data_IF_694456769153
#
_entry.id   IF_694456769153
#
_cell.length_a   1.000
_cell.length_b   1.000
_cell.length_c   1.000
_cell.angle_alpha   90.00
_cell.angle_beta   90.00
_cell.angle_gamma   90.00
#
_symmetry.space_group_name_H-M   'P 1'
#
loop_
_entity.id
_entity.type
_entity.pdbx_description
1 polymer ?
#
# COMPACT_ATOMS: atom_id res chain seq x y z
N UNK A 1 -18.03 27.45 51.63
CA UNK A 1 -18.90 26.20 51.80
C UNK A 1 -18.43 24.96 51.03
N UNK A 2 -17.92 24.09 51.18
CA UNK A 2 -17.73 23.14 50.54
C UNK A 2 -19.06 22.00 49.98
N UNK A 3 -18.65 21.67 48.82
CA UNK A 3 -19.24 20.14 48.80
C UNK A 3 -18.51 19.53 47.86
N UNK A 4 -18.16 18.53 48.54
CA UNK A 4 -17.26 17.28 47.90
C UNK A 4 -18.25 16.02 47.43
N UNK A 5 -18.23 15.97 46.17
CA UNK A 5 -18.75 15.00 45.44
C UNK A 5 -18.08 13.77 45.40
N UNK A 6 -18.56 12.33 46.46
CA UNK A 6 -17.74 10.78 46.03
C UNK A 6 -18.42 10.26 44.93
N UNK A 7 -17.71 10.15 44.03
CA UNK A 7 -18.14 8.82 42.80
C UNK A 7 -17.48 7.39 43.45
N UNK A 8 -18.52 6.66 43.50
CA UNK A 8 -18.76 5.08 43.99
C UNK A 8 -18.69 4.66 42.23
N UNK A 9 -17.62 3.90 42.42
CA UNK A 9 -17.23 3.16 41.37
C UNK A 9 -18.28 1.75 41.59
N UNK A 10 -19.20 1.09 40.96
CA UNK A 10 -19.91 -0.04 40.72
C UNK A 10 -18.97 -1.03 39.90
N UNK A 11 -18.76 -2.38 40.13
CA UNK A 11 -18.37 -3.51 39.50
C UNK A 11 -19.20 -4.20 39.51
N UNK A 12 -19.58 -5.15 37.75
CA UNK A 12 -20.38 -5.84 37.94
C UNK A 12 -19.56 -7.21 37.12
N UNK A 13 -19.88 -8.01 37.68
CA UNK A 13 -19.00 -9.29 37.42
C UNK A 13 -20.50 -10.08 36.57
N UNK A 14 -20.14 -10.46 35.20
CA UNK A 14 -20.93 -11.16 34.38
C UNK A 14 -20.57 -12.57 34.30
N UNK A 15 -21.07 -13.76 34.45
CA UNK A 15 -21.04 -14.87 34.46
C UNK A 15 -21.29 -15.34 33.28
N UNK A 16 -19.68 -16.40 32.94
CA UNK A 16 -20.49 -16.90 31.19
C UNK A 16 -21.48 -18.41 31.85
N UNK A 17 -22.46 -18.71 30.91
CA UNK A 17 -22.69 -19.90 30.77
C UNK A 17 -22.61 -20.17 29.43
N UNK A 18 -22.01 -21.47 29.26
CA UNK A 18 -21.76 -22.49 28.15
C UNK A 18 -23.04 -23.59 27.85
N UNK A 19 -23.73 -23.16 26.56
CA UNK A 19 -24.39 -24.19 26.32
C UNK A 19 -24.07 -25.15 25.28
N UNK A 20 -23.72 -26.29 25.23
CA UNK A 20 -23.47 -27.19 24.45
C UNK A 20 -24.67 -27.60 23.67
N UNK A 21 -24.88 -27.65 22.35
CA UNK A 21 -25.76 -28.63 21.77
C UNK A 21 -25.34 -29.15 20.78
N UNK A 22 -25.53 -30.43 20.49
CA UNK A 22 -25.10 -31.44 19.73
C UNK A 22 -26.52 -31.58 18.36
N UNK A 23 -26.57 -31.53 17.67
CA UNK A 23 -27.74 -32.11 16.94
C UNK A 23 -26.99 -32.33 15.40
N UNK A 24 -27.10 -33.59 15.42
CA UNK A 24 -26.94 -34.58 13.84
C UNK A 24 -27.90 -34.82 13.13
N UNK A 25 -27.64 -34.23 11.66
CA UNK A 25 -28.98 -34.13 10.53
C UNK A 25 -27.95 -34.94 9.76
N UNK A 26 -28.39 -35.63 8.68
CA UNK A 26 -27.23 -35.90 7.58
C UNK A 26 -28.31 -35.38 6.62
N UNK A 27 -28.42 -34.68 5.71
CA UNK A 27 -28.52 -34.86 4.36
C UNK A 27 -27.40 -34.58 2.84
N UNK A 28 -27.39 -35.70 2.42
CA UNK A 28 -26.57 -36.07 1.20
C UNK A 28 -27.67 -34.62 0.21
N UNK A 29 -26.48 -33.78 -0.77
CA UNK A 29 -26.94 -33.58 -1.99
C UNK A 29 -25.66 -33.05 -2.48
N UNK A 30 -25.20 -34.08 -3.97
CA UNK A 30 -23.81 -33.66 -4.61
C UNK A 30 -24.42 -32.44 -5.29
N UNK A 31 -23.72 -31.29 -4.89
CA UNK A 31 -23.41 -30.31 -5.76
C UNK A 31 -21.55 -30.26 -6.00
N UNK A 32 -21.07 -29.95 -7.37
CA UNK A 32 -19.65 -30.23 -7.36
C UNK A 32 -19.11 -29.34 -6.92
N UNK A 33 -17.66 -29.59 -6.17
CA UNK A 33 -16.60 -28.60 -5.38
C UNK A 33 -15.92 -28.70 -6.73
N UNK A 34 -15.87 -27.41 -7.33
CA UNK A 34 -15.13 -26.22 -7.84
C UNK A 34 -14.21 -25.45 -6.69
N UNK A 35 -12.79 -26.42 -6.64
CA UNK A 35 -11.52 -25.37 -6.33
C UNK A 35 -11.71 -25.58 -4.55
N UNK A 36 -10.85 -26.16 -3.91
CA UNK A 36 -10.54 -26.22 -2.76
C UNK A 36 -9.60 -24.32 -2.76
N UNK A 37 -10.39 -23.80 -2.42
CA UNK A 37 -9.78 -22.24 -1.56
C UNK A 37 -9.05 -22.77 -0.52
N UNK A 38 -7.45 -22.62 -0.75
CA UNK A 38 -6.46 -22.16 0.20
C UNK A 38 -6.92 -21.08 0.86
N UNK A 39 -7.23 -20.33 1.62
CA UNK A 39 -7.14 -19.45 2.29
C UNK A 39 -5.78 -19.67 3.29
N UNK A 40 -5.44 -17.96 3.19
CA UNK A 40 -4.06 -17.87 3.71
C UNK A 40 -4.34 -18.47 5.68
N UNK A 41 -3.69 -18.92 6.15
CA UNK A 41 -4.22 -19.70 7.28
C UNK A 41 -3.72 -18.41 7.95
N UNK A 42 -4.58 -17.66 8.73
CA UNK A 42 -3.95 -17.04 10.05
C UNK A 42 -4.10 -17.11 11.13
N UNK A 43 -4.32 -18.66 11.22
CA UNK A 43 -4.93 -19.21 12.20
C UNK A 43 -3.39 -19.68 13.42
N UNK A 44 -2.27 -19.71 12.84
CA UNK A 44 -0.98 -20.30 12.92
C UNK A 44 -0.57 -19.19 13.68
N UNK A 45 0.64 -19.17 14.22
CA UNK A 45 1.52 -18.13 14.82
C UNK A 45 2.77 -17.73 14.01
N UNK A 46 2.71 -16.24 13.38
CA UNK A 46 3.79 -15.80 12.68
C UNK A 46 5.55 -15.81 13.59
N UNK A 47 5.78 -16.30 12.56
CA UNK A 47 7.48 -16.29 13.45
C UNK A 47 8.62 -15.67 12.78
N UNK A 48 8.71 -14.83 12.95
CA UNK A 48 9.78 -13.85 12.43
C UNK A 48 11.38 -14.33 13.23
N UNK A 49 11.98 -14.22 12.42
CA UNK A 49 13.30 -14.87 12.45
C UNK A 49 13.84 -12.89 12.98
N UNK A 50 13.84 -12.55 11.41
CA UNK A 50 14.71 -10.93 11.64
C UNK A 50 13.77 -10.05 11.68
N UNK A 51 13.81 -8.65 12.03
CA UNK A 51 12.82 -7.61 12.23
C UNK A 51 14.11 -6.41 12.13
N UNK A 52 13.29 -5.43 11.68
CA UNK A 52 14.19 -4.01 12.06
C UNK A 52 14.09 -2.64 10.84
N UNK A 53 14.59 -1.53 11.27
CA UNK A 53 14.64 -0.78 10.84
C UNK A 53 15.67 -0.19 9.94
N UNK A 54 15.34 1.10 8.81
CA UNK A 54 16.91 1.75 8.64
C UNK A 54 15.95 2.66 7.36
N UNK A 55 16.81 3.73 7.14
CA UNK A 55 16.76 4.87 6.50
C UNK A 55 17.42 4.31 4.92
N UNK A 56 16.74 4.56 4.14
CA UNK A 56 17.46 4.30 2.77
C UNK A 56 17.24 5.42 1.77
N UNK A 57 18.93 5.14 1.26
CA UNK A 57 19.38 6.92 0.22
C UNK A 57 19.02 8.15 1.09
N UNK A 58 18.33 9.20 0.52
CA UNK A 58 18.51 10.46 0.74
C UNK A 58 20.08 11.30 0.68
N UNK A 59 19.37 12.39 1.00
CA UNK A 59 20.56 13.32 0.74
C UNK A 59 21.65 13.94 1.63
N UNK A 60 22.69 14.33 1.55
CA UNK A 60 23.51 15.41 2.28
C UNK A 60 23.27 16.38 2.06
N UNK A 61 22.79 17.56 2.77
CA UNK A 61 23.04 18.69 2.68
C UNK A 61 24.26 19.56 3.25
N UNK A 62 25.51 19.80 2.38
CA UNK A 62 26.30 20.62 3.29
C UNK A 62 26.30 22.50 3.36
N UNK A 63 26.46 23.06 4.42
CA UNK A 63 26.39 24.80 4.26
C UNK A 63 27.93 24.72 4.22
N UNK A 64 27.96 25.88 3.33
CA UNK A 64 29.28 26.74 3.41
C UNK A 64 29.91 27.00 4.65
N UNK A 65 30.80 27.10 4.83
CA UNK A 65 31.99 27.57 5.92
C UNK A 65 32.56 26.79 6.87
N UNK A 66 32.91 26.79 8.18
CA UNK A 66 33.19 26.23 9.44
C UNK A 66 31.99 26.42 10.71
N UNK A 67 31.86 25.03 11.17
CA UNK A 67 30.77 24.60 11.81
C UNK A 67 31.15 25.42 13.62
N UNK A 68 30.65 26.69 13.81
CA UNK A 68 30.67 26.99 15.45
C UNK A 68 30.45 26.70 16.53
N UNK A 69 30.94 25.94 17.36
CA UNK A 69 30.06 24.99 18.35
C UNK A 69 29.48 26.25 19.59
N UNK A 70 30.14 27.79 19.78
CA UNK A 70 29.75 28.39 20.32
C UNK A 70 28.66 29.16 19.44
N UNK A 71 28.45 29.25 18.15
CA UNK A 71 27.30 30.24 17.78
C UNK A 71 26.40 28.56 16.88
N UNK A 72 26.03 27.34 17.40
CA UNK A 72 25.41 26.65 16.69
C UNK A 72 24.16 26.39 16.35
N UNK A 73 23.28 27.60 17.40
CA UNK A 73 22.10 27.48 17.48
C UNK A 73 21.24 28.61 16.18
N UNK A 74 22.10 29.44 16.12
CA UNK A 74 21.43 30.91 15.45
C UNK A 74 22.48 30.61 13.96
N UNK A 75 23.52 29.72 14.01
CA UNK A 75 24.50 29.85 12.19
C UNK A 75 24.34 28.02 11.80
N UNK A 76 24.16 28.33 10.80
CA UNK A 76 24.27 26.92 9.86
C UNK A 76 25.73 26.38 8.88
N UNK A 77 26.53 28.11 9.14
CA UNK A 77 27.70 27.63 8.88
C UNK A 77 28.91 26.29 8.94
N UNK A 78 28.81 25.37 7.79
CA UNK A 78 29.77 24.18 8.29
C UNK A 78 28.81 23.10 8.31
N UNK A 79 27.43 23.09 8.84
CA UNK A 79 26.67 22.01 9.04
C UNK A 79 25.70 21.37 8.13
N UNK A 80 25.74 20.39 8.19
CA UNK A 80 25.09 18.78 7.45
C UNK A 80 23.78 18.35 7.50
N UNK A 81 23.19 17.94 6.95
CA UNK A 81 21.60 17.40 7.06
C UNK A 81 21.43 16.88 6.25
N UNK A 82 20.74 15.22 7.28
CA UNK A 82 20.79 14.02 5.98
C UNK A 82 19.00 14.36 6.15
N UNK A 83 18.84 14.64 4.96
CA UNK A 83 17.21 14.67 4.11
C UNK A 83 16.75 13.88 3.45
N UNK A 84 15.62 13.58 2.91
CA UNK A 84 15.22 13.25 1.86
C UNK A 84 14.89 11.67 1.62
N UNK A 85 15.28 10.85 2.85
CA UNK A 85 15.21 9.77 2.71
C UNK A 85 13.99 8.93 3.00
N UNK A 86 13.97 7.31 2.71
CA UNK A 86 12.75 6.96 2.94
C UNK A 86 13.43 6.30 4.36
N UNK A 87 11.90 5.91 5.12
CA UNK A 87 12.03 4.88 6.51
C UNK A 87 11.85 3.92 6.13
N UNK A 88 12.10 2.53 6.28
CA UNK A 88 11.96 1.11 5.97
C UNK A 88 11.97 0.57 7.21
N UNK A 89 10.28 -0.27 7.51
CA UNK A 89 10.65 -1.31 8.51
C UNK A 89 10.76 -2.78 7.59
N UNK A 90 11.71 -4.02 8.13
CA UNK A 90 11.37 -5.13 7.70
C UNK A 90 11.32 -5.82 8.71
N UNK A 91 10.84 -7.42 8.17
CA UNK A 91 10.42 -8.67 8.76
C UNK A 91 11.13 -9.14 7.63
N UNK A 92 11.59 -10.29 8.09
CA UNK A 92 12.32 -11.60 7.68
C UNK A 92 11.69 -13.00 8.39
N UNK A 93 10.39 -13.68 7.88
CA UNK A 93 9.78 -14.87 8.23
C UNK A 93 11.20 -15.96 8.26
N UNK A 94 10.75 -17.08 9.79
CA UNK A 94 11.88 -17.91 9.61
C UNK A 94 11.61 -19.02 7.99
N UNK A 95 10.27 -19.12 7.41
CA UNK A 95 10.24 -19.64 6.37
C UNK A 95 10.50 -19.12 5.52
N UNK A 96 11.45 -18.08 5.29
CA UNK A 96 11.88 -17.45 4.25
C UNK A 96 12.03 -17.98 3.20
N UNK A 97 11.19 -18.38 2.14
CA UNK A 97 10.78 -19.54 0.69
C UNK A 97 10.55 -18.47 -0.32
N UNK A 98 9.94 -17.60 -0.11
CA UNK A 98 9.27 -16.18 -1.25
C UNK A 98 10.82 -15.66 -1.54
N UNK A 99 10.30 -14.89 -2.59
CA UNK A 99 10.82 -13.49 -2.81
C UNK A 99 10.43 -12.38 -2.01
N UNK A 100 11.21 -11.52 -1.77
CA UNK A 100 11.18 -10.29 -0.43
C UNK A 100 10.29 -9.20 -0.97
N UNK A 101 9.37 -9.10 -0.58
CA UNK A 101 8.31 -7.69 -0.77
C UNK A 101 8.68 -6.28 -0.32
N UNK A 102 8.44 -5.67 -1.05
CA UNK A 102 9.03 -4.09 -0.87
C UNK A 102 7.74 -3.48 -1.29
N UNK A 103 6.79 -2.77 -0.40
CA UNK A 103 5.81 -2.32 -0.37
C UNK A 103 5.65 -0.58 -0.28
N UNK A 104 5.33 0.16 -1.63
CA UNK A 104 5.44 1.33 -1.35
C UNK A 104 3.87 2.12 -1.83
N UNK A 105 3.47 2.97 -0.48
CA UNK A 105 2.43 3.35 -0.20
C UNK A 105 2.11 4.54 -1.54
N UNK A 106 0.49 4.86 -1.66
CA UNK A 106 -0.22 6.13 -2.29
C UNK A 106 -0.10 7.32 -1.41
N UNK A 107 -0.81 8.37 -2.28
CA UNK A 107 -1.51 9.65 -2.12
C UNK A 107 -1.56 9.47 -0.45
N UNK A 108 -1.17 10.27 0.38
CA UNK A 108 -1.67 10.60 1.82
C UNK A 108 -1.63 9.13 2.87
N UNK A 109 -1.00 8.34 2.54
CA UNK A 109 -0.83 7.12 3.04
C UNK A 109 0.58 7.06 4.05
N UNK A 110 0.66 5.86 4.67
CA UNK A 110 2.22 5.20 4.92
C UNK A 110 1.68 3.77 4.91
N UNK A 111 3.06 3.14 5.44
CA UNK A 111 3.11 2.09 5.19
C UNK A 111 2.05 1.32 6.40
N UNK A 112 1.30 1.93 7.29
CA UNK A 112 0.50 1.28 8.01
C UNK A 112 -0.40 0.48 7.26
N UNK A 113 -0.93 1.10 5.95
CA UNK A 113 -1.76 0.55 4.87
C UNK A 113 -1.73 -0.74 4.98
N UNK A 114 -0.58 -0.97 4.46
CA UNK A 114 0.00 -2.44 4.40
C UNK A 114 -0.47 -3.70 5.76
N UNK A 115 0.02 -2.89 7.14
CA UNK A 115 0.06 -3.92 8.14
C UNK A 115 -1.29 -4.21 8.96
N UNK A 116 -1.86 -3.74 8.68
CA UNK A 116 -3.40 -3.60 9.00
C UNK A 116 -4.89 -3.05 8.47
N UNK A 117 -5.61 -3.67 8.16
CA UNK A 117 -6.60 -3.56 7.78
C UNK A 117 -7.42 -1.98 9.13
N UNK A 118 -8.46 -1.54 8.62
CA UNK A 118 -9.33 -0.75 9.50
C UNK A 118 -10.47 -1.01 10.24
N UNK A 119 -10.34 -2.31 10.33
CA UNK A 119 -11.48 -3.26 11.22
C UNK A 119 -10.60 -3.97 12.13
N UNK A 120 -8.88 -3.94 12.12
CA UNK A 120 -8.19 -4.76 12.97
C UNK A 120 -7.50 -6.21 12.23
N UNK A 121 -7.66 -6.81 10.94
CA UNK A 121 -7.56 -8.05 10.79
C UNK A 121 -6.05 -7.41 10.20
N UNK A 122 -5.35 -8.78 9.83
CA UNK A 122 -4.28 -8.55 9.13
C UNK A 122 -4.09 -8.20 7.87
N UNK A 123 -3.01 -7.15 7.93
CA UNK A 123 -2.57 -6.61 6.75
C UNK A 123 -2.27 -7.56 5.93
N UNK A 124 -1.62 -6.87 4.23
CA UNK A 124 -0.91 -7.75 3.56
C UNK A 124 0.69 -8.35 3.93
N UNK A 125 0.95 -7.05 4.63
CA UNK A 125 2.61 -7.82 5.22
C UNK A 125 2.46 -8.81 5.90
N UNK A 126 1.57 -9.46 7.02
CA UNK A 126 1.37 -10.55 7.43
C UNK A 126 1.24 -11.85 7.03
N UNK A 127 0.03 -11.81 5.70
CA UNK A 127 -0.19 -12.30 4.95
C UNK A 127 0.71 -12.82 3.69
N UNK A 128 1.73 -11.69 3.30
CA UNK A 128 2.84 -12.25 2.49
C UNK A 128 3.79 -13.21 3.52
N UNK A 129 4.31 -12.65 4.68
CA UNK A 129 4.81 -13.04 5.74
C UNK A 129 4.96 -14.39 5.87
N UNK A 130 3.30 -14.68 5.99
CA UNK A 130 2.58 -16.24 6.23
C UNK A 130 3.28 -16.84 4.84
N UNK A 131 2.88 -16.29 3.87
CA UNK A 131 3.38 -16.91 1.91
C UNK A 131 4.84 -17.49 2.58
N UNK A 132 5.84 -17.04 3.08
CA UNK A 132 6.76 -17.29 3.25
C UNK A 132 7.80 -15.97 2.88
N UNK A 133 7.59 -15.11 2.18
CA UNK A 133 7.72 -13.56 1.90
C UNK A 133 8.53 -12.77 2.66
N UNK A 134 10.12 -12.21 2.64
CA UNK A 134 10.07 -11.39 3.61
C UNK A 134 9.19 -10.10 3.31
N UNK A 135 9.29 -8.64 4.24
CA UNK A 135 8.49 -7.86 3.98
C UNK A 135 9.51 -6.87 4.12
N UNK A 136 9.56 -5.52 3.19
CA UNK A 136 10.13 -4.42 3.51
C UNK A 136 8.71 -3.09 2.90
N UNK A 137 8.25 -2.47 4.03
CA UNK A 137 7.60 -1.69 3.90
C UNK A 137 7.90 -0.17 3.82
N UNK A 138 8.04 0.52 3.44
CA UNK A 138 8.45 1.63 3.16
C UNK A 138 7.45 3.18 3.92
N UNK A 139 7.99 3.99 4.26
CA UNK A 139 7.07 5.17 4.15
C UNK A 139 8.18 6.07 3.57
N UNK A 140 7.50 6.88 2.52
CA UNK A 140 8.44 7.68 1.33
C UNK A 140 8.69 8.86 1.89
N UNK A 141 9.82 9.12 1.37
CA UNK A 141 10.63 10.46 1.74
C UNK A 141 9.77 11.42 2.10
N UNK A 142 9.63 12.49 2.96
CA UNK A 142 9.02 13.60 2.89
C UNK A 142 7.46 13.42 4.09
N UNK A 143 7.10 11.60 4.11
CA UNK A 143 6.35 11.36 4.77
C UNK A 143 6.09 10.23 5.94
N UNK A 144 5.28 10.29 7.02
CA UNK A 144 4.97 9.06 7.78
C UNK A 144 6.30 9.65 8.55
N UNK A 145 6.94 8.31 9.02
CA UNK A 145 7.86 8.64 9.65
C UNK A 145 9.72 8.55 8.54
N UNK A 146 9.36 8.94 7.27
CA UNK A 146 10.69 9.45 7.14
C UNK A 146 11.56 10.45 7.15
N UNK A 147 11.18 11.28 7.60
CA UNK A 147 12.39 12.55 8.35
C UNK A 147 12.05 13.42 7.56
N UNK A 148 13.09 14.50 7.69
CA UNK A 148 13.86 15.48 7.30
C UNK A 148 13.03 15.78 5.55
N UNK A 149 13.41 16.72 5.26
CA UNK A 149 13.34 17.48 3.92
C UNK A 149 13.73 18.29 3.15
N UNK A 150 14.20 18.46 2.39
CA UNK A 150 15.07 19.37 1.63
C UNK A 150 14.50 20.43 1.09
N UNK A 151 13.68 20.46 0.95
CA UNK A 151 12.22 21.72 0.52
C UNK A 151 11.19 21.66 1.27
N UNK A 152 11.06 23.18 1.27
CA UNK A 152 9.56 23.64 2.54
C UNK A 152 8.85 23.05 1.61
N UNK A 153 8.14 22.94 2.89
CA UNK A 153 6.42 22.19 2.23
C UNK A 153 5.74 23.18 3.17
N UNK A 154 4.19 23.12 2.60
CA UNK A 154 2.93 23.59 3.46
C UNK A 154 1.91 22.22 3.77
N UNK A 155 2.12 22.07 4.85
CA UNK A 155 0.97 20.94 5.27
C UNK A 155 -0.14 21.44 5.06
N UNK A 156 -0.97 20.74 4.55
CA UNK A 156 -2.65 21.20 4.03
C UNK A 156 -3.41 20.03 5.08
N UNK A 157 -4.84 20.38 5.58
CA UNK A 157 -5.30 19.86 5.97
C UNK A 157 -6.66 18.84 5.04
N UNK A 158 -6.18 19.08 3.83
CA UNK A 158 -6.63 18.39 2.51
C UNK A 158 -6.02 17.06 2.44
N UNK A 159 -6.65 16.10 1.68
CA UNK A 159 -8.10 15.72 1.54
C UNK A 159 -9.15 15.87 2.50
N UNK A 160 -10.36 16.25 2.80
CA UNK A 160 -11.03 15.66 3.78
C UNK A 160 -11.38 14.59 3.73
N UNK A 161 -12.56 13.62 4.88
CA UNK A 161 -12.46 12.44 4.70
C UNK A 161 -13.59 12.33 3.69
N UNK A 162 -14.75 13.46 3.20
CA UNK A 162 -15.49 12.90 2.29
C UNK A 162 -14.77 13.10 1.00
N UNK A 163 -14.00 13.44 0.64
CA UNK A 163 -13.24 14.21 -0.32
C UNK A 163 -12.38 12.28 -0.60
N UNK A 164 -12.02 11.38 0.10
CA UNK A 164 -11.47 10.32 0.19
C UNK A 164 -12.37 9.70 0.26
N UNK A 165 -12.77 9.25 1.14
CA UNK A 165 -14.13 8.52 0.86
C UNK A 165 -15.21 7.93 -0.67
N UNK A 166 -14.88 9.35 -1.20
CA UNK A 166 -15.84 9.11 -2.37
C UNK A 166 -15.26 9.46 -3.99
N UNK A 167 -13.78 9.84 -3.74
CA UNK A 167 -12.41 9.65 -5.00
C UNK A 167 -12.12 8.45 -5.22
N UNK A 168 -12.37 7.76 -4.15
CA UNK A 168 -11.39 6.33 -3.89
C UNK A 168 -12.45 4.82 -4.24
N UNK A 169 -13.67 5.56 -4.42
CA UNK A 169 -15.16 4.52 -4.30
C UNK A 169 -15.38 3.93 -3.73
N UNK A 170 -15.35 3.95 -2.24
CA UNK A 170 -15.68 3.30 -0.96
C UNK A 170 -17.25 3.58 -1.07
N UNK A 171 -17.57 4.77 -1.31
CA UNK A 171 -18.95 5.22 -1.52
C UNK A 171 -19.51 6.81 -1.93
N UNK A 172 -20.27 7.33 -1.51
CA UNK A 172 -21.17 8.40 -1.64
C UNK A 172 -21.07 9.26 -0.15
N UNK A 173 -20.48 10.62 0.24
CA UNK A 173 -21.06 11.15 0.89
C UNK A 173 -22.33 12.07 1.04
N UNK A 174 -23.68 12.12 1.26
CA UNK A 174 -24.24 12.14 0.73
C UNK A 174 -25.52 13.04 2.07
N UNK A 175 -26.48 14.12 2.28
CA UNK A 175 -26.98 14.22 3.04
C UNK A 175 -26.53 14.19 4.98
N UNK A 176 -25.22 14.47 4.73
CA UNK A 176 -24.14 14.15 6.09
C UNK A 176 -24.05 12.75 6.58
N UNK A 177 -24.22 11.92 5.72
CA UNK A 177 -24.36 10.45 5.57
C UNK A 177 -23.05 9.99 4.91
N UNK A 178 -22.32 8.74 5.12
CA UNK A 178 -21.33 7.86 4.39
C UNK A 178 -22.09 6.85 3.76
N UNK A 179 -22.43 7.10 2.77
CA UNK A 179 -23.12 5.55 1.83
C UNK A 179 -22.22 4.85 1.19
N UNK A 180 -22.13 3.32 1.97
CA UNK A 180 -21.35 2.49 0.77
C UNK A 180 -21.68 2.26 -0.69
N UNK A 181 -20.90 1.69 -1.52
CA UNK A 181 -21.51 1.34 -2.85
C UNK A 181 -22.11 0.04 -2.58
N UNK A 182 -22.96 -0.26 -3.52
CA UNK A 182 -23.71 -1.64 -3.59
C UNK A 182 -22.27 -3.07 -3.60
N UNK A 183 -22.83 -3.76 -2.64
CA UNK A 183 -21.90 -4.99 -2.32
C UNK A 183 -20.29 -4.93 -1.93
N UNK A 184 -20.27 -3.45 -1.41
CA UNK A 184 -18.62 -3.09 -0.73
C UNK A 184 -17.90 -3.84 -0.07
N UNK A 185 -17.18 -4.36 -0.26
CA UNK A 185 -16.44 -5.03 0.45
C UNK A 185 -15.73 -4.18 1.62
N UNK A 186 -15.75 -3.40 1.22
CA UNK A 186 -15.03 -2.43 2.52
C UNK A 186 -15.51 -2.84 3.57
N UNK A 187 -14.96 -2.76 5.04
CA UNK A 187 -15.47 -3.14 6.64
C UNK A 187 -16.07 -1.39 6.97
N UNK A 188 -17.32 -2.14 7.13
CA UNK A 188 -18.39 -1.29 7.56
C UNK A 188 -18.61 -0.40 8.78
N UNK A 189 -18.67 0.27 9.50
CA UNK A 189 -19.11 1.44 11.13
C UNK A 189 -18.35 2.21 10.87
N UNK A 190 -19.02 2.84 11.67
CA UNK A 190 -18.29 4.16 12.35
C UNK A 190 -17.02 3.74 12.78
N UNK A 191 -16.49 3.21 14.02
CA UNK A 191 -15.36 3.01 14.40
C UNK A 191 -13.98 2.58 13.23
N UNK A 192 -14.81 1.93 12.26
CA UNK A 192 -13.85 1.47 11.07
C UNK A 192 -13.65 2.91 9.89
N UNK A 193 -14.64 3.49 10.22
CA UNK A 193 -14.41 4.70 9.16
C UNK A 193 -13.16 5.72 10.20
N UNK A 194 -13.81 5.89 11.11
CA UNK A 194 -12.49 6.55 12.10
C UNK A 194 -11.01 6.33 11.88
N UNK A 195 -10.87 4.87 12.19
CA UNK A 195 -9.54 4.12 12.09
C UNK A 195 -9.08 4.59 10.63
N UNK A 196 -9.64 3.97 9.68
CA UNK A 196 -9.10 4.24 8.52
C UNK A 196 -8.85 5.55 7.17
N UNK A 197 -9.84 6.86 7.93
CA UNK A 197 -9.35 8.43 8.04
C UNK A 197 -8.39 8.87 8.79
N UNK A 198 -8.10 8.40 10.28
CA UNK A 198 -6.72 8.42 11.00
C UNK A 198 -5.54 7.89 10.29
N UNK A 199 -5.70 6.83 9.29
CA UNK A 199 -4.56 6.19 8.52
C UNK A 199 -4.04 7.37 7.49
N UNK A 200 -4.79 8.42 7.22
CA UNK A 200 -4.30 9.20 6.43
C UNK A 200 -2.90 9.95 7.05
N UNK A 201 -2.18 10.24 6.24
CA UNK A 201 -0.84 11.35 6.74
C UNK A 201 -0.91 12.67 5.68
N UNK A 202 -0.43 13.51 6.28
CA UNK A 202 0.30 14.82 5.38
C UNK A 202 1.06 14.66 3.98
N UNK A 203 0.61 15.04 2.82
CA UNK A 203 1.41 14.60 1.48
C UNK A 203 2.59 15.78 1.27
N UNK A 204 3.29 15.60 2.22
CA UNK A 204 4.49 16.72 1.92
C UNK A 204 5.49 16.62 1.23
N UNK A 205 5.43 15.50 0.07
CA UNK A 205 6.12 15.46 -0.73
C UNK A 205 5.53 16.86 -2.17
N UNK A 206 4.83 17.72 -2.22
CA UNK A 206 4.02 18.19 -3.12
C UNK A 206 3.99 19.94 -2.27
N UNK A 207 4.53 20.67 -3.08
CA UNK A 207 4.58 22.19 -3.03
C UNK A 207 3.26 22.63 -3.35
N UNK A 208 2.69 22.16 -2.47
CA UNK A 208 1.26 23.30 -3.09
C UNK A 208 0.84 25.03 -2.90
N UNK A 209 2.41 25.02 -1.78
CA UNK A 209 2.63 26.83 -1.87
C UNK A 209 2.89 27.47 -3.63
N UNK A 210 3.96 26.73 -4.15
CA UNK A 210 4.27 27.40 -5.17
C UNK A 210 3.63 26.72 -6.40
N UNK A 211 2.39 26.16 -6.39
CA UNK A 211 1.58 25.27 -7.71
C UNK A 211 2.02 24.44 -7.92
N UNK A 212 3.71 23.58 -7.44
CA UNK A 212 3.93 22.45 -8.30
C UNK A 212 2.96 21.66 -7.12
N UNK A 213 2.50 20.61 -8.07
CA UNK A 213 1.79 19.54 -7.42
C UNK A 213 2.31 18.16 -7.79
N UNK A 214 3.69 18.46 -7.88
CA UNK A 214 4.48 17.10 -8.57
C UNK A 214 5.11 16.78 -7.46
N UNK A 215 5.52 15.55 -7.08
CA UNK A 215 5.75 14.66 -6.26
C UNK A 215 7.80 14.27 -6.57
N UNK A 216 8.52 14.45 -6.60
CA UNK A 216 9.93 14.33 -6.96
C UNK A 216 10.02 12.50 -6.98
N UNK A 217 9.21 12.41 -8.09
CA UNK A 217 9.34 10.72 -8.37
C UNK A 217 11.19 10.41 -8.47
N UNK A 218 11.97 10.85 -9.00
CA UNK A 218 13.31 10.57 -8.47
C UNK A 218 13.65 10.56 -6.91
N UNK A 219 13.72 11.06 -6.35
CA UNK A 219 13.69 10.98 -4.84
C UNK A 219 13.29 9.74 -4.55
N UNK A 220 12.09 9.70 -4.79
CA UNK A 220 11.26 8.40 -4.37
C UNK A 220 12.08 6.87 -4.79
N UNK A 221 12.00 6.72 -6.16
CA UNK A 221 12.46 6.18 -6.54
C UNK A 221 13.91 5.72 -6.60
N UNK A 222 14.87 6.76 -6.23
CA UNK A 222 16.35 6.19 -5.63
C UNK A 222 16.14 5.52 -4.22
N UNK A 223 15.21 6.24 -3.42
CA UNK A 223 14.70 5.29 -1.93
C UNK A 223 14.35 3.89 -1.93
N UNK A 224 13.14 3.66 -2.90
CA UNK A 224 12.85 2.76 -3.56
C UNK A 224 13.80 1.66 -3.94
N UNK A 225 14.87 2.35 -4.85
CA UNK A 225 16.15 1.62 -5.49
C UNK A 225 16.53 0.83 -4.41
N UNK A 226 17.28 2.24 -3.32
CA UNK A 226 17.91 1.34 -2.19
C UNK A 226 17.05 0.39 -1.30
N UNK A 227 16.61 0.91 -1.11
CA UNK A 227 15.40 -0.35 -0.23
C UNK A 227 15.29 -1.71 -1.18
N UNK A 228 15.24 -2.20 -2.29
CA UNK A 228 15.67 -3.16 -3.06
C UNK A 228 16.65 -3.71 -2.55
N UNK A 229 18.10 -3.06 -3.27
CA UNK A 229 19.24 -3.14 -3.36
C UNK A 229 19.58 -3.52 -1.79
N UNK A 230 19.07 -3.23 -0.92
CA UNK A 230 18.92 -3.61 0.95
C UNK A 230 18.58 -4.88 1.06
N UNK A 231 17.07 -5.29 0.61
CA UNK A 231 16.15 -6.82 0.53
C UNK A 231 17.11 -7.40 0.05
N UNK A 232 18.03 -7.05 -1.30
CA UNK A 232 18.92 -8.24 -1.75
C UNK A 232 20.35 -8.33 -0.93
N UNK A 233 20.99 -7.57 -0.60
CA UNK A 233 22.17 -8.09 0.62
C UNK A 233 21.15 -8.90 1.85
N UNK A 234 20.22 -8.82 2.10
CA UNK A 234 19.88 -9.32 3.15
C UNK A 234 19.34 -10.56 2.96
N UNK A 235 18.98 -11.17 1.84
CA UNK A 235 17.83 -12.03 1.34
C UNK A 235 18.91 -12.97 0.46
N UNK A 236 19.56 -12.19 -0.48
CA UNK A 236 19.66 -13.21 -1.73
C UNK A 236 19.70 -13.27 -2.95
N UNK A 237 18.37 -12.58 -2.64
CA UNK A 237 17.16 -12.82 -3.45
C UNK A 237 16.85 -11.23 -4.41
N UNK A 238 16.11 -11.67 -5.79
CA UNK A 238 15.60 -10.04 -6.04
C UNK A 238 14.08 -9.82 -5.32
N UNK A 239 13.62 -8.88 -5.45
CA UNK A 239 12.62 -7.82 -4.95
C UNK A 239 11.53 -8.21 -6.06
N UNK A 240 10.34 -8.44 -5.33
CA UNK A 240 8.71 -8.17 -5.75
C UNK A 240 8.29 -6.57 -5.36
N UNK A 241 8.49 -5.58 -6.31
CA UNK A 241 7.88 -4.22 -5.66
C UNK A 241 6.32 -4.01 -5.78
N UNK A 242 5.73 -4.18 -4.94
CA UNK A 242 3.95 -3.74 -4.93
C UNK A 242 4.00 -2.35 -4.76
N UNK A 243 3.07 -1.64 -5.65
CA UNK A 243 2.66 -0.59 -5.70
C UNK A 243 1.70 -0.22 -5.23
N UNK A 244 1.08 0.94 -4.97
CA UNK A 244 -0.45 1.64 -4.38
C UNK A 244 -0.54 2.96 -4.84
N UNK A 245 -1.67 3.25 -5.72
CA UNK A 245 -1.94 4.64 -6.10
C UNK A 245 -1.07 5.58 -6.62
N UNK A 246 -0.71 6.90 -6.58
CA UNK A 246 -0.06 7.52 -6.88
C UNK A 246 1.91 6.97 -6.67
N UNK A 247 1.89 5.85 -5.23
CA UNK A 247 2.83 5.51 -5.62
C UNK A 247 3.73 4.09 -6.83
N UNK A 248 2.63 4.09 -7.30
CA UNK A 248 2.70 3.75 -9.13
C UNK A 248 3.64 4.46 -9.84
N UNK A 249 3.72 5.71 -10.10
CA UNK A 249 4.62 6.45 -10.63
C UNK A 249 6.21 6.78 -10.46
N UNK A 250 6.39 7.09 -9.22
CA UNK A 250 7.70 6.49 -8.71
C UNK A 250 8.50 4.83 -8.66
N UNK A 251 7.28 4.03 -8.89
CA UNK A 251 7.26 3.02 -8.66
C UNK A 251 8.13 2.41 -10.15
N UNK A 252 7.50 2.84 -11.03
CA UNK A 252 7.98 2.75 -12.82
C UNK A 252 9.18 2.79 -12.55
N UNK A 253 9.90 4.16 -12.31
CA UNK A 253 11.02 4.83 -12.34
C UNK A 253 11.98 4.36 -11.71
N UNK A 254 11.78 2.95 -10.92
CA UNK A 254 12.82 2.66 -9.73
C UNK A 254 13.63 1.72 -10.79
N UNK A 255 12.80 1.24 -11.87
CA UNK A 255 13.53 0.09 -12.44
C UNK A 255 14.51 0.43 -13.65
N UNK A 256 14.60 1.88 -13.28
CA UNK A 256 16.40 2.56 -13.58
C UNK A 256 17.50 2.73 -12.98
N UNK A 257 17.20 2.35 -11.74
CA UNK A 257 18.46 2.59 -10.70
C UNK A 257 19.01 1.49 -10.13
N UNK A 258 18.14 -0.09 -9.88
CA UNK A 258 18.14 -0.86 -9.82
C UNK A 258 18.21 -2.17 -10.62
N UNK A 259 18.77 -3.31 -10.83
CA UNK A 259 18.77 -4.29 -11.13
C UNK A 259 18.10 -5.42 -10.28
N UNK A 260 17.61 -5.52 -9.25
CA UNK A 260 16.96 -6.64 -8.40
C UNK A 260 15.55 -6.23 -8.27
N UNK A 261 14.73 -5.95 -9.22
CA UNK A 261 13.02 -6.23 -9.34
C UNK A 261 12.93 -7.42 -9.95
N UNK A 262 12.44 -8.16 -9.54
CA UNK A 262 12.07 -9.70 -9.96
C UNK A 262 10.63 -9.47 -10.79
N UNK A 263 9.33 -8.26 -10.34
CA UNK A 263 8.21 -8.26 -10.67
C UNK A 263 7.95 -7.30 -10.21
N UNK A 264 6.61 -6.19 -10.98
CA UNK A 264 5.84 -5.09 -10.58
C UNK A 264 4.22 -5.84 -10.39
N UNK A 265 4.16 -5.79 -8.84
CA UNK A 265 2.58 -5.48 -8.87
C UNK A 265 1.86 -4.18 -8.88
N UNK A 266 0.80 -3.97 -9.42
CA UNK A 266 0.80 -2.86 -9.36
C UNK A 266 -0.89 -2.14 -8.67
N UNK A 267 -0.88 -1.89 -7.90
CA UNK A 267 -2.80 -2.15 -7.17
C UNK A 267 -3.30 -0.47 -7.59
N UNK A 268 -4.18 -0.07 -8.50
CA UNK A 268 -4.54 0.66 -9.26
C UNK A 268 -3.50 1.75 -9.04
N UNK A 269 -2.91 1.78 -10.00
CA UNK A 269 -1.21 3.06 -9.91
C UNK A 269 -2.29 4.21 -10.72
N UNK A 270 -1.49 5.60 -10.42
CA UNK A 270 -2.00 6.65 -10.90
C UNK A 270 -2.02 6.67 -12.71
N UNK A 271 -1.13 6.16 -13.07
CA UNK A 271 -1.08 6.12 -14.55
C UNK A 271 0.07 4.70 -14.53
N UNK A 272 0.27 4.16 -15.69
CA UNK A 272 1.02 2.98 -16.37
C UNK A 272 2.02 4.21 -17.48
N UNK A 273 3.23 3.43 -17.46
CA UNK A 273 4.45 4.82 -18.29
C UNK A 273 3.61 4.18 -19.66
N UNK A 274 4.00 5.71 -20.33
CA UNK A 274 3.97 5.38 -21.80
C UNK A 274 4.81 4.77 -22.64
N UNK A 275 4.30 3.77 -24.08
CA UNK A 275 5.92 3.69 -24.50
C UNK A 275 6.43 4.41 -24.84
N UNK A 276 7.83 3.75 -25.34
CA UNK A 276 9.06 4.43 -25.47
C UNK A 276 9.25 5.32 -24.64
N UNK A 277 8.64 5.40 -23.55
CA UNK A 277 9.10 6.28 -22.03
C UNK A 277 10.56 5.45 -21.79
N UNK A 278 10.84 6.19 -21.10
CA UNK A 278 12.55 5.68 -20.27
C UNK A 278 12.57 5.19 -19.42
N UNK A 279 11.01 5.00 -18.37
CA UNK A 279 10.94 3.96 -17.62
C UNK A 279 10.31 2.75 -18.40
N UNK A 280 9.29 2.52 -19.36
CA UNK A 280 9.08 1.87 -20.21
C UNK A 280 10.63 0.60 -20.44
N UNK A 281 10.64 1.72 -21.28
CA UNK A 281 12.42 0.93 -21.54
C UNK A 281 13.38 -0.07 -20.71
N UNK A 282 13.40 0.46 -19.77
CA UNK A 282 13.77 0.04 -18.77
C UNK A 282 13.28 -1.19 -18.16
N UNK A 283 11.94 -1.42 -17.80
CA UNK A 283 11.16 -2.58 -17.92
C UNK A 283 11.20 -3.53 -18.78
N UNK A 284 11.40 -2.93 -20.13
CA UNK A 284 11.51 -3.81 -21.22
C UNK A 284 12.70 -4.49 -20.77
N UNK A 285 13.91 -3.75 -21.19
CA UNK A 285 15.27 -4.29 -21.05
C UNK A 285 15.61 -5.22 -20.22
N UNK A 286 14.91 -5.28 -18.75
CA UNK A 286 15.03 -5.93 -17.92
C UNK A 286 14.21 -7.30 -17.83
N UNK A 287 13.23 -7.16 -18.81
CA UNK A 287 12.35 -8.27 -18.80
C UNK A 287 11.56 -8.28 -17.61
N UNK A 288 11.41 -7.23 -16.87
CA UNK A 288 10.25 -7.23 -15.68
C UNK A 288 8.78 -7.25 -15.77
N UNK A 289 8.56 -8.43 -15.22
CA UNK A 289 6.98 -9.06 -15.36
C UNK A 289 5.82 -8.14 -14.74
N UNK A 290 5.02 -7.63 -15.65
CA UNK A 290 3.96 -6.58 -14.34
C UNK A 290 2.55 -6.82 -14.50
N UNK A 291 1.81 -6.79 -13.36
CA UNK A 291 0.73 -7.37 -13.48
C UNK A 291 -0.08 -5.94 -12.75
N UNK A 292 -0.97 -5.44 -12.74
CA UNK A 292 -1.99 -4.76 -12.84
C UNK A 292 -3.56 -4.66 -12.07
N UNK A 293 -4.00 -4.46 -10.86
CA UNK A 293 -5.05 -4.55 -10.16
C UNK A 293 -6.25 -3.69 -10.28
N UNK A 294 -6.95 -3.49 -10.64
CA UNK A 294 -8.12 -2.86 -10.78
C UNK A 294 -8.95 -3.32 -10.02
N UNK A 295 -9.90 -2.82 -9.04
CA UNK A 295 -10.91 -2.72 -7.71
C UNK A 295 -12.68 -2.84 -9.09
N UNK A 296 -13.23 -2.83 -8.69
CA UNK A 296 -14.80 -2.55 -8.80
C UNK A 296 -15.27 -0.86 -8.74
N UNK A 297 -16.39 -0.52 -9.72
CA UNK A 297 -16.95 0.76 -9.66
C UNK A 297 -16.42 1.87 -10.26
N UNK A 298 -15.79 0.94 -11.56
CA UNK A 298 -14.79 1.69 -12.69
C UNK A 298 -15.83 1.19 -13.65
N UNK A 299 -15.57 2.31 -14.94
CA UNK A 299 -16.60 2.24 -16.00
C UNK A 299 -17.79 3.41 -16.13
N UNK A 300 -18.53 3.34 -17.33
CA UNK A 300 -19.60 4.22 -17.62
C UNK A 300 -20.65 3.82 -17.19
N UNK A 301 -21.19 2.45 -16.51
CA UNK A 301 -21.91 2.11 -16.18
C UNK A 301 -22.20 2.69 -14.45
N UNK A 302 -21.39 2.73 -14.07
CA UNK A 302 -21.34 3.41 -12.18
C UNK A 302 -21.42 5.23 -12.85
N UNK A 303 -22.59 5.34 -13.10
CA UNK A 303 -22.90 6.91 -13.22
C UNK A 303 -23.08 7.45 -11.88
N UNK A 304 -23.82 6.62 -11.30
CA UNK A 304 -23.31 7.51 -9.52
C UNK A 304 -22.28 7.47 -8.22
N UNK A 305 -21.33 7.01 -9.06
CA UNK A 305 -19.81 6.84 -8.53
C UNK A 305 -18.98 7.70 -9.19
N UNK A 306 -18.87 9.04 -8.28
CA UNK A 306 -18.31 10.64 -9.19
C UNK A 306 -17.02 10.10 -9.29
N UNK A 307 -16.39 9.02 -9.34
CA UNK A 307 -14.86 9.26 -9.46
C UNK A 307 -14.57 7.64 -10.45
N UNK A 308 -15.81 6.86 -10.79
CA UNK A 308 -15.67 5.88 -11.60
C UNK A 308 -14.95 6.42 -12.88
N UNK A 309 -15.26 7.22 -13.50
CA UNK A 309 -14.97 7.69 -14.95
C UNK A 309 -13.32 8.39 -14.82
N UNK A 310 -12.32 8.71 -13.93
CA UNK A 310 -11.53 8.86 -13.43
C UNK A 310 -10.80 7.62 -13.30
N UNK A 311 -11.30 6.81 -13.06
CA UNK A 311 -10.75 5.45 -12.75
C UNK A 311 -10.38 4.77 -13.74
N UNK A 312 -11.61 4.65 -14.96
CA UNK A 312 -11.68 4.25 -15.95
C UNK A 312 -10.42 4.63 -16.64
N UNK A 313 -10.45 5.42 -16.93
CA UNK A 313 -8.84 6.59 -17.94
C UNK A 313 -7.54 5.81 -17.14
N UNK A 314 -7.80 5.47 -15.57
CA UNK A 314 -6.09 5.24 -15.07
C UNK A 314 -6.34 3.39 -15.75
N UNK A 315 -7.00 2.62 -15.47
CA UNK A 315 -6.85 1.70 -16.13
C UNK A 315 -6.84 1.38 -17.39
N UNK A 316 -7.71 1.88 -18.55
CA UNK A 316 -7.25 2.28 -19.93
C UNK A 316 -5.33 3.01 -20.28
N UNK A 317 -5.01 3.20 -19.14
CA UNK A 317 -3.38 3.40 -19.30
C UNK A 317 -2.64 2.20 -19.31
N UNK A 318 -3.03 0.86 -17.88
CA UNK A 318 -2.26 0.05 -17.54
C UNK A 318 -3.12 -0.98 -18.94
N UNK A 319 -4.11 -0.80 -19.81
CA UNK A 319 -3.84 -1.98 -20.83
C UNK A 319 -3.69 -1.44 -22.11
N UNK A 320 -3.37 -0.30 -22.74
CA UNK A 320 -2.40 0.49 -23.40
C UNK A 320 -0.87 -0.08 -23.17
N UNK A 321 -0.96 0.32 -21.76
CA UNK A 321 0.79 -0.33 -21.70
C UNK A 321 0.76 -1.83 -22.06
N UNK A 322 -0.17 -2.48 -21.41
CA UNK A 322 -0.13 -4.33 -21.49
C UNK A 322 -0.07 -4.40 -22.65
N UNK A 323 -0.74 -3.81 -23.73
CA UNK A 323 -0.91 -4.55 -25.08
C UNK A 323 0.61 -4.08 -25.69
N UNK A 324 0.90 -2.66 -25.64
CA UNK A 324 2.74 -2.66 -26.36
C UNK A 324 3.77 -3.01 -25.87
N UNK A 325 3.34 -3.78 -24.41
CA UNK A 325 4.73 -4.26 -23.87
C UNK A 325 4.99 -5.97 -24.22
N UNK A 326 3.78 -6.50 -24.16
CA UNK A 326 3.81 -7.47 -25.14
C UNK A 326 4.05 -8.04 -26.00
N UNK A 327 3.49 -6.57 -26.68
CA UNK A 327 3.62 -6.71 -28.29
C UNK A 327 5.45 -6.27 -28.73
N UNK A 328 5.92 -5.87 -27.60
CA UNK A 328 7.28 -5.98 -27.35
C UNK A 328 8.31 -7.14 -26.95
N UNK A 329 7.47 -7.85 -26.65
CA UNK A 329 8.50 -9.19 -26.02
C UNK A 329 8.16 -9.35 -24.41
N UNK A 330 7.80 -7.99 -23.53
CA UNK A 330 7.67 -8.24 -22.17
C UNK A 330 6.25 -9.18 -22.02
N UNK A 331 6.37 -9.46 -20.37
CA UNK A 331 5.09 -10.17 -20.04
C UNK A 331 4.47 -9.14 -18.91
N UNK A 332 3.27 -8.60 -19.16
CA UNK A 332 2.14 -7.88 -18.78
C UNK A 332 1.11 -8.33 -18.86
N UNK A 333 0.42 -8.63 -17.75
CA UNK A 333 -1.00 -8.85 -17.36
C UNK A 333 -2.05 -7.43 -16.71
N UNK A 334 -3.10 -7.26 -17.11
CA UNK A 334 -3.96 -6.71 -16.22
C UNK A 334 -5.23 -6.99 -15.62
N UNK A 335 -5.90 -7.19 -14.73
CA UNK A 335 -6.69 -7.64 -13.77
C UNK A 335 -8.03 -6.60 -13.01
N UNK A 336 -8.83 -6.85 -13.79
CA UNK A 336 -10.37 -6.05 -13.38
C UNK A 336 -10.70 -7.33 -12.83
N UNK A 337 -10.67 -7.41 -11.24
CA UNK A 337 -11.05 -7.68 -10.56
C UNK A 337 -12.92 -8.71 -10.33
N UNK A 338 -13.55 -7.82 -10.85
CA UNK A 338 -15.09 -8.58 -11.21
C UNK A 338 -14.72 -9.54 -12.45
N UNK A 339 -14.01 -9.26 -13.30
CA UNK A 339 -14.08 -10.33 -14.15
C UNK A 339 -13.18 -11.75 -13.76
N UNK A 340 -12.46 -11.73 -12.97
CA UNK A 340 -12.43 -12.87 -12.06
C UNK A 340 -13.16 -13.00 -11.24
N UNK A 341 -14.25 -12.59 -10.46
CA UNK A 341 -15.41 -12.59 -9.95
C UNK A 341 -15.36 -12.30 -8.49
N UNK A 342 -14.25 -11.43 -8.56
CA UNK A 342 -13.96 -10.44 -7.35
C UNK A 342 -14.55 -9.16 -7.21
N UNK A 343 -16.28 -9.04 -6.61
CA UNK A 343 -16.28 -8.15 -6.51
C UNK A 343 -16.88 -7.17 -5.47
N UNK A 344 -17.22 -6.02 -5.31
CA UNK A 344 -17.48 -5.23 -4.50
C UNK A 344 -15.49 -4.39 -3.98
N UNK A 345 -14.69 -4.61 -4.94
CA UNK A 345 -13.92 -3.34 -3.96
C UNK A 345 -13.53 -2.22 -4.38
N UNK A 346 -13.25 -1.62 -3.82
CA UNK A 346 -12.74 -0.15 -3.76
C UNK A 346 -11.20 0.20 -4.41
N UNK A 347 -10.47 1.35 -4.41
CA UNK A 347 -9.11 1.81 -4.48
C UNK A 347 -8.44 0.96 -3.12
N UNK A 348 -9.09 0.33 -2.27
CA UNK A 348 -8.46 -0.15 -0.58
C UNK A 348 -8.55 -1.32 -0.88
N UNK A 349 -8.29 -2.17 -1.89
CA UNK A 349 -9.00 -3.65 -1.75
C UNK A 349 -7.93 -4.42 -1.00
N UNK A 350 -6.56 -3.88 -0.56
CA UNK A 350 -5.75 -4.39 0.27
C UNK A 350 -5.88 -4.16 1.69
N UNK A 351 -7.29 -3.51 2.02
CA UNK A 351 -7.81 -3.41 3.53
C UNK A 351 -9.08 -4.00 3.67
N UNK A 352 -9.53 -4.16 2.26
CA UNK A 352 -11.21 -4.91 2.47
C UNK A 352 -12.18 -6.34 2.49
N UNK A 353 -12.18 -6.80 2.93
CA UNK A 353 -13.14 -7.96 3.86
C UNK A 353 -12.29 -9.15 3.13
N UNK A 354 -12.37 -8.93 2.17
CA UNK A 354 -11.44 -10.08 0.57
C UNK A 354 -9.89 -9.73 0.45
N UNK A 355 -9.16 -9.09 1.44
CA UNK A 355 -8.10 -9.14 1.19
C UNK A 355 -7.47 -10.02 1.17
N UNK A 356 -7.50 -10.91 1.44
CA UNK A 356 -6.70 -12.49 1.65
C UNK A 356 -7.02 -13.00 0.12
N UNK A 357 -8.19 -13.08 -0.48
CA UNK A 357 -8.75 -13.66 -1.71
C UNK A 357 -7.32 -12.90 -3.06
N UNK A 358 -7.35 -11.41 -2.61
CA UNK A 358 -6.77 -10.90 -3.51
C UNK A 358 -4.87 -11.29 -3.35
N UNK A 359 -4.73 -11.37 -2.38
CA UNK A 359 -3.70 -11.49 -1.58
C UNK A 359 -3.27 -13.03 -2.57
N UNK A 360 -3.89 -13.83 -1.87
CA UNK A 360 -3.47 -15.25 -3.15
C UNK A 360 -3.54 -15.13 -4.09
N UNK A 361 -4.50 -14.17 -5.18
CA UNK A 361 -4.46 -14.40 -6.37
C UNK A 361 -2.85 -13.90 -6.99
N UNK A 362 -2.63 -12.75 -6.10
CA UNK A 362 -1.30 -12.18 -6.04
C UNK A 362 -0.06 -13.37 -6.52
N UNK A 363 -0.02 -14.02 -5.41
CA UNK A 363 0.73 -14.78 -4.72
C UNK A 363 0.50 -16.38 -5.91
N UNK A 364 -0.24 -16.26 -6.58
CA UNK A 364 -0.25 -17.36 -7.41
C UNK A 364 0.01 -16.87 -9.07
N UNK A 365 -0.16 -15.86 -9.25
CA UNK A 365 0.69 -15.27 -10.39
C UNK A 365 1.99 -14.63 -10.12
N UNK A 366 2.75 -14.51 -8.78
CA UNK A 366 4.14 -14.50 -8.87
C UNK A 366 4.43 -16.02 -9.12
N UNK A 367 4.08 -16.88 -8.55
CA UNK A 367 4.52 -18.41 -8.46
C UNK A 367 4.49 -18.69 -10.37
N UNK A 368 3.41 -18.52 -11.27
CA UNK A 368 3.36 -18.60 -11.99
C UNK A 368 4.45 -17.78 -13.33
N UNK A 369 4.77 -16.71 -12.74
CA UNK A 369 5.15 -15.89 -14.11
C UNK A 369 6.65 -14.68 -13.60
N UNK A 370 6.63 -15.09 -12.46
CA UNK A 370 8.34 -15.03 -11.60
C UNK A 370 8.69 -16.07 -11.38
N UNK A 371 10.51 -15.78 -12.05
CA UNK A 371 11.34 -17.11 -11.91
C UNK A 371 12.91 -16.83 -10.85
#
# INVERSE_FOLDING_TARGET
>A
MNKKHKFAVLAAAAVLSISMLAGCGNNDDTSQNIGDNNAVDSSGTLVIAEQGMFSASGTVLTSEGTFDVSNYYTSREGSTSHVDHANVLYQIPEDDTGLPMVFLHGYGQSRMGWMTTPDGREGWSDMFLRMGHSVFLIDQPRRGEAGQTSVAGTITTEPSDQTWYTQFRIGTYLNDEFTYNEGSKFPAGEEVLDQFFRQMTPDTAMDSANGDQNIDTTVVARDVSATIDEAYERTGKDSILVTHSQGGIPGWETARYTDHIAAIVAIEPGMAPQADSDDYNSLLEKEIPVIFYYGDYIGEEFTDVPAAGMWDMMAATADSFAEAYNKAGGNSTVIHLPDEGITGNSHFMFQELNNDVIAEHIENWIKANVK
#
